data_IF_485182382040
#
_entry.id   IF_485182382040
#
_cell.length_a   1.000
_cell.length_b   1.000
_cell.length_c   1.000
_cell.angle_alpha   90.00
_cell.angle_beta   90.00
_cell.angle_gamma   90.00
#
_symmetry.space_group_name_H-M   'P 1'
#
loop_
_entity.id
_entity.type
_entity.pdbx_description
1 polymer ?
#
# COMPACT_ATOMS: atom_id res chain seq x y z
N UNK A 1 -15.78 -2.79 -2.86
CA UNK A 1 -15.41 -2.15 -1.91
C UNK A 1 -14.32 -3.42 -1.45
N UNK A 2 -12.97 -3.29 -1.38
CA UNK A 2 -11.94 -4.00 -1.21
C UNK A 2 -11.77 -4.41 0.11
N UNK A 3 -11.57 -5.50 0.56
CA UNK A 3 -11.69 -6.27 2.15
C UNK A 3 -10.02 -6.37 2.50
N UNK A 4 -9.27 -5.09 2.63
CA UNK A 4 -8.47 -4.74 2.95
C UNK A 4 -7.66 -5.71 4.05
N UNK A 5 -8.48 -5.87 5.10
CA UNK A 5 -7.63 -6.83 6.00
C UNK A 5 -7.78 -8.84 5.45
N UNK A 6 -8.77 -9.33 4.11
CA UNK A 6 -8.21 -10.01 3.60
C UNK A 6 -7.42 -9.82 2.32
N UNK A 7 -6.47 -8.72 1.80
CA UNK A 7 -6.11 -8.36 0.61
C UNK A 7 -4.49 -8.31 0.69
N UNK A 8 -3.47 -9.12 0.30
CA UNK A 8 -2.84 -9.05 0.59
C UNK A 8 -1.72 -9.45 -0.73
N UNK A 9 -0.10 -8.28 -0.98
CA UNK A 9 0.41 -9.02 -1.06
C UNK A 9 1.71 -9.93 -0.86
N UNK A 10 1.86 -10.76 -1.84
CA UNK A 10 2.69 -12.18 -1.37
C UNK A 10 3.85 -12.05 -2.33
N UNK A 11 5.19 -12.25 -1.80
CA UNK A 11 5.97 -13.21 -2.71
C UNK A 11 6.89 -13.83 -2.25
N UNK A 12 7.96 -14.90 -3.35
CA UNK A 12 8.91 -15.36 -2.39
C UNK A 12 10.17 -14.75 -2.81
N UNK A 13 11.09 -14.85 -1.76
CA UNK A 13 12.52 -13.82 -1.89
C UNK A 13 13.45 -14.77 -2.72
N UNK A 14 14.60 -14.14 -3.68
CA UNK A 14 15.62 -14.54 -4.14
C UNK A 14 16.23 -15.41 -3.11
N UNK A 15 17.19 -16.34 -3.53
CA UNK A 15 18.38 -17.08 -2.66
C UNK A 15 19.05 -16.19 -2.09
N UNK A 16 18.76 -16.39 -0.43
CA UNK A 16 19.41 -15.17 0.06
C UNK A 16 20.98 -15.09 -0.17
N UNK A 17 22.06 -14.49 -0.08
CA UNK A 17 23.56 -14.28 -0.39
C UNK A 17 23.87 -13.47 0.73
N UNK A 18 25.62 -13.83 1.33
CA UNK A 18 25.99 -13.50 2.63
C UNK A 18 26.03 -11.81 2.42
N UNK A 19 26.10 -11.00 2.90
CA UNK A 19 26.71 -9.49 2.99
C UNK A 19 27.98 -9.57 3.65
N UNK A 20 28.70 -8.71 2.44
CA UNK A 20 30.26 -8.64 2.98
C UNK A 20 30.68 -7.99 4.21
N UNK A 21 30.20 -7.18 5.06
CA UNK A 21 30.07 -6.20 5.69
C UNK A 21 29.28 -6.14 6.68
N UNK A 22 27.86 -7.12 6.85
CA UNK A 22 26.81 -6.85 7.62
C UNK A 22 26.31 -8.43 8.04
N UNK A 23 26.62 -8.56 8.98
CA UNK A 23 25.88 -10.19 9.51
C UNK A 23 24.37 -10.38 8.87
N UNK A 24 24.09 -9.33 9.42
CA UNK A 24 22.09 -9.91 9.17
C UNK A 24 21.94 -8.58 8.73
N UNK A 25 22.75 -8.30 7.35
CA UNK A 25 21.58 -7.46 6.60
C UNK A 25 20.38 -7.01 6.37
N UNK A 26 20.02 -6.12 6.35
CA UNK A 26 17.96 -6.11 6.72
C UNK A 26 17.42 -6.80 7.94
N UNK A 27 18.76 -7.35 8.36
CA UNK A 27 17.76 -8.04 9.72
C UNK A 27 17.36 -9.37 9.28
N UNK A 28 17.72 -9.99 8.17
CA UNK A 28 17.55 -11.47 8.00
C UNK A 28 18.60 -12.08 8.67
N UNK A 29 17.63 -13.23 9.58
CA UNK A 29 18.45 -14.17 9.90
C UNK A 29 18.63 -15.78 9.19
N UNK A 30 19.39 -16.17 8.63
CA UNK A 30 19.35 -17.32 7.67
C UNK A 30 21.06 -17.71 7.16
N UNK A 31 20.61 -18.72 6.23
CA UNK A 31 22.16 -19.02 5.80
C UNK A 31 21.83 -18.31 4.07
N UNK A 32 22.99 -18.51 3.21
CA UNK A 32 23.00 -18.35 1.69
C UNK A 32 22.27 -19.91 1.41
N UNK A 33 21.34 -19.18 0.15
CA UNK A 33 20.36 -20.20 -0.34
C UNK A 33 19.29 -19.96 0.40
N UNK A 34 18.92 -19.85 1.40
CA UNK A 34 17.48 -19.63 2.25
C UNK A 34 16.36 -18.46 1.45
N UNK A 35 15.07 -19.44 1.28
CA UNK A 35 14.24 -18.60 0.27
C UNK A 35 13.03 -17.92 1.53
N UNK A 36 12.61 -17.53 1.72
CA UNK A 36 11.42 -16.61 2.07
C UNK A 36 9.66 -16.59 1.77
N UNK A 37 9.07 -17.27 1.73
CA UNK A 37 7.80 -16.74 1.37
C UNK A 37 7.56 -15.52 2.59
N UNK A 38 6.46 -14.81 2.40
CA UNK A 38 6.33 -12.97 2.59
C UNK A 38 4.46 -12.86 1.75
N UNK A 39 4.21 -12.42 3.06
CA UNK A 39 3.15 -12.17 2.72
C UNK A 39 2.86 -10.59 3.65
N UNK A 40 2.32 -9.74 3.38
CA UNK A 40 1.54 -8.57 3.73
C UNK A 40 0.62 -7.64 3.41
N UNK A 41 -0.16 -6.97 4.22
CA UNK A 41 -1.89 -6.13 3.87
C UNK A 41 -1.17 -5.33 2.63
N UNK A 42 -2.71 -5.52 1.81
CA UNK A 42 -2.65 -3.99 1.27
C UNK A 42 -3.26 -2.71 2.26
N UNK A 43 -2.89 -1.26 2.06
CA UNK A 43 -3.64 -0.70 2.70
C UNK A 43 -4.20 0.64 2.37
N UNK A 44 -3.73 0.52 0.97
CA UNK A 44 -4.60 1.30 0.14
C UNK A 44 -4.57 0.93 -1.78
N UNK A 45 -5.58 1.57 -2.19
CA UNK A 45 -5.33 1.10 -3.70
C UNK A 45 -5.57 2.33 -4.63
N UNK A 46 -4.79 2.40 -5.48
CA UNK A 46 -5.17 3.83 -6.33
C UNK A 46 -5.17 2.84 -8.08
N UNK A 47 -6.92 3.23 -8.50
CA UNK A 47 -7.10 2.58 -10.14
C UNK A 47 -6.93 4.06 -10.91
N UNK A 48 -6.80 3.87 -11.56
CA UNK A 48 -6.74 5.04 -12.94
C UNK A 48 -7.24 4.40 -14.23
N UNK A 49 -8.42 5.42 -14.50
CA UNK A 49 -9.42 4.85 -15.79
C UNK A 49 -9.41 5.77 -16.46
N UNK A 50 -9.83 5.54 -17.78
CA UNK A 50 -10.63 5.84 -19.09
C UNK A 50 -12.01 6.84 -18.79
N UNK A 51 -12.80 7.43 -19.67
CA UNK A 51 -13.81 7.87 -19.86
C UNK A 51 -14.78 6.98 -19.51
N UNK A 52 -14.51 6.06 -19.54
CA UNK A 52 -15.69 4.37 -19.96
C UNK A 52 -15.54 3.73 -18.31
N UNK A 53 -14.54 4.17 -17.81
CA UNK A 53 -14.54 3.38 -16.36
C UNK A 53 -13.73 2.05 -16.74
N UNK A 54 -13.15 1.99 -17.84
CA UNK A 54 -11.67 1.00 -18.28
C UNK A 54 -10.76 1.03 -16.99
N UNK A 55 -10.45 0.01 -16.46
CA UNK A 55 -9.32 0.35 -15.58
C UNK A 55 -7.76 0.53 -16.68
N UNK A 56 -7.06 1.55 -16.37
CA UNK A 56 -5.66 1.49 -17.03
C UNK A 56 -4.60 0.95 -16.13
N UNK A 57 -5.10 1.27 -15.15
CA UNK A 57 -3.77 0.66 -14.10
C UNK A 57 -3.94 0.70 -12.83
N UNK A 58 -3.58 -0.22 -11.69
CA UNK A 58 -3.78 -0.33 -10.50
C UNK A 58 -1.91 -0.05 -9.95
N UNK A 59 -2.15 0.70 -8.56
CA UNK A 59 -1.55 1.12 -7.60
C UNK A 59 -1.67 0.46 -6.19
N UNK A 60 -1.13 0.39 -5.62
CA UNK A 60 -1.39 -0.25 -4.41
C UNK A 60 0.31 0.62 -2.85
N UNK A 61 -1.19 0.56 -1.98
CA UNK A 61 0.35 0.95 -0.32
C UNK A 61 0.42 -0.69 0.09
N UNK A 62 1.41 -1.44 0.94
CA UNK A 62 0.92 -2.24 1.64
C UNK A 62 1.18 -1.74 2.79
N UNK A 63 0.87 -2.54 4.21
CA UNK A 63 1.40 -2.25 5.16
C UNK A 63 2.57 -1.62 5.61
N UNK A 64 3.09 -1.00 6.80
CA UNK A 64 4.31 -0.83 7.18
C UNK A 64 4.91 -2.10 7.62
N UNK A 65 6.17 -1.92 7.03
CA UNK A 65 7.02 -3.00 7.80
C UNK A 65 8.39 -2.63 8.81
N UNK A 66 8.11 -3.31 9.87
CA UNK A 66 9.13 -2.84 10.67
C UNK A 66 10.22 -3.62 10.70
N UNK A 67 11.71 -2.90 11.12
CA UNK A 67 12.85 -3.68 11.05
C UNK A 67 13.33 -4.80 12.19
N UNK A 68 12.59 -5.82 12.04
CA UNK A 68 12.68 -6.44 13.05
C UNK A 68 13.83 -7.69 12.49
N UNK A 69 14.51 -8.82 13.59
CA UNK A 69 14.97 -9.80 12.93
C UNK A 69 14.79 -10.62 12.45
N UNK A 70 14.63 -11.45 11.19
CA UNK A 70 13.36 -12.35 10.97
C UNK A 70 14.00 -13.60 11.21
N UNK A 71 13.02 -14.27 11.94
CA UNK A 71 12.85 -15.93 12.23
C UNK A 71 14.24 -16.05 13.27
N UNK A 72 14.19 -14.65 14.15
CA UNK A 72 15.23 -15.13 15.10
C UNK A 72 14.62 -16.13 16.32
N UNK A 73 15.82 -16.91 17.42
CA UNK A 73 15.54 -17.90 18.36
C UNK A 73 15.66 -16.90 19.58
N UNK A 74 16.02 -15.66 19.35
CA UNK A 74 15.97 -14.52 20.23
C UNK A 74 16.10 -13.58 19.95
N UNK A 75 15.79 -12.09 20.50
CA UNK A 75 15.77 -10.79 20.54
C UNK A 75 15.09 -10.57 19.29
N UNK A 76 14.07 -10.32 19.23
CA UNK A 76 13.11 -10.02 17.80
C UNK A 76 13.24 -8.98 17.60
N UNK A 77 13.50 -7.72 18.55
CA UNK A 77 13.45 -6.81 17.87
C UNK A 77 14.68 -6.08 17.94
N UNK A 78 15.02 -5.48 16.69
CA UNK A 78 16.24 -4.08 16.19
C UNK A 78 16.37 -3.65 17.28
N UNK A 79 16.87 -2.35 17.78
CA UNK A 79 17.19 -1.41 18.76
C UNK A 79 18.33 -0.46 18.22
N UNK A 80 18.14 0.49 17.26
CA UNK A 80 16.99 1.48 16.71
C UNK A 80 15.82 0.47 15.91
N UNK A 81 15.29 0.21 15.58
CA UNK A 81 14.41 -0.10 14.73
C UNK A 81 13.58 1.20 13.61
N UNK A 82 13.57 0.63 12.67
CA UNK A 82 13.20 1.60 11.43
C UNK A 82 11.85 1.14 11.15
N UNK A 83 11.04 1.69 10.33
CA UNK A 83 9.65 1.35 9.57
C UNK A 83 9.86 1.63 7.98
N UNK A 84 9.67 1.15 6.71
CA UNK A 84 9.50 1.11 5.77
C UNK A 84 8.38 0.72 4.78
N UNK A 85 8.08 1.11 3.64
CA UNK A 85 6.54 0.97 2.72
C UNK A 85 7.14 0.64 1.46
N UNK A 86 5.99 -0.11 1.19
CA UNK A 86 6.15 -0.56 -0.18
C UNK A 86 4.74 -0.16 -1.22
N UNK A 87 5.20 0.61 -2.36
CA UNK A 87 4.44 0.77 -3.09
C UNK A 87 4.59 -0.12 -4.64
N UNK A 88 3.57 -0.39 -5.17
CA UNK A 88 3.68 -1.42 -6.44
C UNK A 88 1.99 -1.29 -7.09
N UNK A 89 2.51 -1.70 -8.84
CA UNK A 89 1.57 -1.70 -9.77
C UNK A 89 1.49 -3.74 -9.87
N UNK A 90 0.44 -4.20 -10.90
CA UNK A 90 0.56 -5.35 -10.69
C UNK A 90 1.92 -5.97 -11.03
N UNK A 91 2.97 -5.41 -11.48
CA UNK A 91 4.05 -5.36 -12.66
C UNK A 91 5.03 -4.61 -12.13
N UNK A 92 5.30 -4.11 -11.60
CA UNK A 92 6.34 -3.04 -10.93
C UNK A 92 6.62 -2.78 -9.59
N UNK A 93 7.51 -2.57 -8.30
CA UNK A 93 7.49 -1.88 -7.60
C UNK A 93 7.77 -0.12 -7.72
N UNK A 94 6.83 0.42 -7.35
CA UNK A 94 7.07 2.01 -7.53
C UNK A 94 8.14 2.31 -5.79
N UNK A 95 9.27 3.18 -6.29
CA UNK A 95 9.87 3.70 -5.53
C UNK A 95 8.85 4.91 -4.48
N UNK A 96 9.17 4.70 -3.36
CA UNK A 96 8.84 6.14 -2.43
C UNK A 96 9.44 6.73 -2.10
N UNK A 97 9.64 8.39 -2.26
CA UNK A 97 10.96 9.23 -2.18
C UNK A 97 11.37 8.71 -0.37
N UNK A 98 12.47 8.88 0.20
CA UNK A 98 13.18 8.48 1.16
C UNK A 98 13.39 9.69 2.52
N UNK A 99 12.72 10.73 1.79
CA UNK A 99 12.85 11.92 2.80
C UNK A 99 11.83 12.89 2.66
N UNK A 100 10.89 13.67 3.25
CA UNK A 100 9.84 14.53 3.05
C UNK A 100 10.55 15.44 2.47
N UNK A 101 10.30 15.87 1.06
CA UNK A 101 11.28 16.64 0.37
C UNK A 101 10.39 17.23 -0.97
N UNK A 102 10.70 18.08 -1.40
CA UNK A 102 10.11 18.85 -3.04
C UNK A 102 11.16 18.39 -3.75
N UNK A 103 12.17 17.99 -3.27
CA UNK A 103 13.05 17.78 -4.40
C UNK A 103 12.89 16.48 -5.11
N UNK A 104 13.59 16.53 -6.32
CA UNK A 104 13.31 15.02 -7.24
C UNK A 104 14.63 14.20 -6.62
N UNK A 105 14.23 13.05 -6.59
CA UNK A 105 15.06 11.69 -6.13
C UNK A 105 15.44 11.01 -7.66
N UNK A 106 16.42 10.35 -7.89
CA UNK A 106 16.79 9.76 -9.14
C UNK A 106 16.03 8.33 -8.65
N UNK A 107 15.31 7.69 -9.42
CA UNK A 107 14.21 6.45 -8.75
C UNK A 107 13.60 6.20 -10.22
N UNK A 108 13.39 5.03 -10.12
CA UNK A 108 12.80 4.23 -11.12
C UNK A 108 12.38 2.99 -10.78
N UNK A 109 10.70 2.85 -11.48
CA UNK A 109 10.15 1.54 -11.05
C UNK A 109 11.02 0.63 -11.42
N UNK A 110 10.64 -0.71 -10.38
CA UNK A 110 11.66 -1.83 -10.81
C UNK A 110 10.28 -3.17 -11.10
N UNK A 111 10.26 -3.52 -12.07
CA UNK A 111 10.01 -5.13 -12.56
C UNK A 111 9.99 -6.01 -10.84
N UNK A 112 8.54 -6.32 -10.69
CA UNK A 112 8.43 -7.41 -9.58
C UNK A 112 9.13 -8.45 -9.89
N UNK A 113 9.38 -9.40 -11.05
CA UNK A 113 10.09 -10.36 -11.76
C UNK A 113 11.59 -9.95 -11.35
N UNK A 114 11.86 -9.15 -11.05
CA UNK A 114 13.34 -8.89 -10.90
C UNK A 114 13.52 -8.39 -9.45
N UNK A 115 12.97 -8.43 -8.56
CA UNK A 115 12.51 -7.92 -7.03
C UNK A 115 12.52 -9.43 -6.65
N UNK A 116 11.75 -10.35 -6.96
CA UNK A 116 10.92 -11.12 -6.36
C UNK A 116 11.09 -12.51 -7.19
N UNK A 117 11.21 -13.75 -6.82
CA UNK A 117 11.17 -14.86 -7.85
C UNK A 117 9.46 -15.63 -7.87
N UNK A 118 8.82 -15.52 -6.79
CA UNK A 118 7.41 -14.74 -7.53
C UNK A 118 6.44 -14.21 -6.63
N UNK A 119 5.57 -13.72 -6.86
CA UNK A 119 4.22 -12.86 -6.55
C UNK A 119 2.70 -12.79 -7.08
N UNK A 120 2.02 -12.22 -6.05
CA UNK A 120 0.56 -12.21 -6.17
C UNK A 120 0.21 -11.07 -5.46
N UNK A 121 -0.68 -10.61 -6.20
CA UNK A 121 -1.30 -9.66 -5.59
C UNK A 121 -2.89 -9.95 -5.30
N UNK A 122 -3.42 -10.78 -4.26
CA UNK A 122 -4.57 -10.99 -4.32
C UNK A 122 -5.55 -9.65 -3.36
N UNK A 123 -6.80 -9.47 -4.53
CA UNK A 123 -7.59 -8.60 -3.40
C UNK A 123 -8.34 -9.22 -3.17
N UNK A 124 -9.29 -8.94 -1.91
CA UNK A 124 -10.86 -9.55 -1.67
C UNK A 124 -11.52 -8.34 -1.53
N UNK A 125 -12.98 -9.08 -1.56
CA UNK A 125 -14.11 -7.38 -2.48
C UNK A 125 -15.07 -8.21 -0.78
N UNK A 126 -15.69 -7.01 0.21
CA UNK A 126 -17.07 -6.71 0.83
C UNK A 126 -17.98 -7.55 -0.73
N UNK A 127 -19.23 -8.69 -0.37
CA UNK A 127 -20.11 -8.72 -0.88
C UNK A 127 -20.88 -7.88 -0.88
N UNK A 128 -21.37 -7.40 0.04
CA UNK A 128 -22.82 -5.97 0.18
C UNK A 128 -22.30 -5.08 0.84
N UNK A 129 -21.25 -3.75 0.55
CA UNK A 129 -20.67 -2.92 0.94
C UNK A 129 -22.09 -1.90 0.95
N UNK A 130 -22.08 -0.94 2.21
CA UNK A 130 -23.15 -0.05 2.27
C UNK A 130 -22.75 0.84 2.13
N UNK A 131 -23.23 2.10 0.97
CA UNK A 131 -22.55 3.56 0.96
C UNK A 131 -23.16 4.28 1.87
N UNK A 132 -22.18 5.00 2.37
CA UNK A 132 -22.11 6.14 3.21
C UNK A 132 -21.93 7.51 3.18
N UNK A 133 -22.89 7.96 2.43
CA UNK A 133 -22.71 9.16 2.07
C UNK A 133 -23.09 10.38 2.95
N UNK A 134 -23.50 10.46 4.23
CA UNK A 134 -24.53 11.40 5.12
C UNK A 134 -24.01 11.08 6.09
N UNK A 135 -23.03 11.90 7.28
CA UNK A 135 -22.18 12.31 8.29
C UNK A 135 -23.59 10.81 9.58
N UNK A 136 -24.85 11.59 9.50
CA UNK A 136 -25.08 10.93 10.91
C UNK A 136 -25.14 8.55 10.59
N UNK A 137 -25.33 8.12 9.25
CA UNK A 137 -25.44 6.85 8.98
C UNK A 137 -23.58 6.48 9.09
N UNK A 138 -22.80 7.40 9.36
CA UNK A 138 -21.43 7.41 9.16
C UNK A 138 -20.97 7.18 10.80
N UNK A 139 -21.51 8.27 11.27
CA UNK A 139 -21.35 8.17 12.71
C UNK A 139 -21.82 7.06 13.55
N UNK A 140 -22.71 6.57 12.85
CA UNK A 140 -23.78 5.29 13.79
C UNK A 140 -22.57 3.76 13.61
N UNK A 141 -22.66 3.97 12.36
CA UNK A 141 -21.74 2.89 11.84
C UNK A 141 -20.17 2.77 12.36
N UNK A 142 -19.75 4.15 12.66
CA UNK A 142 -18.39 4.44 13.49
C UNK A 142 -18.37 3.70 14.59
N UNK A 143 -19.34 3.94 15.81
CA UNK A 143 -19.64 3.39 16.94
C UNK A 143 -20.28 2.00 17.15
N UNK A 144 -20.93 1.77 15.98
CA UNK A 144 -20.88 0.46 15.89
C UNK A 144 -19.64 -0.81 15.55
N UNK A 145 -18.63 0.37 15.87
CA UNK A 145 -17.31 -0.66 15.45
C UNK A 145 -17.25 -1.36 13.76
N UNK A 146 -18.43 -1.04 12.66
CA UNK A 146 -18.46 -1.59 11.34
C UNK A 146 -17.04 -1.29 11.34
N UNK A 147 -16.48 -1.93 9.79
CA UNK A 147 -15.83 -2.04 9.08
C UNK A 147 -15.89 -0.84 8.29
N UNK A 148 -15.18 0.06 7.73
CA UNK A 148 -15.50 1.11 7.02
C UNK A 148 -13.94 1.72 5.98
N UNK A 149 -14.56 1.85 4.68
CA UNK A 149 -13.63 2.13 4.28
C UNK A 149 -14.04 3.56 3.42
N UNK A 150 -13.25 3.98 3.11
CA UNK A 150 -13.22 5.69 2.06
C UNK A 150 -12.91 5.19 1.10
N UNK A 151 -13.32 6.00 -0.07
CA UNK A 151 -13.41 6.17 -1.74
C UNK A 151 -13.37 7.08 -2.33
N UNK A 152 -12.09 7.80 -2.65
CA UNK A 152 -12.26 9.42 -2.78
C UNK A 152 -12.27 9.00 -4.77
N UNK A 153 -12.92 9.73 -5.30
CA UNK A 153 -12.67 9.88 -7.38
C UNK A 153 -12.53 11.24 -7.66
N UNK A 154 -11.68 11.44 -8.39
CA UNK A 154 -11.53 12.57 -9.32
C UNK A 154 -11.16 12.75 -10.77
N UNK A 155 -11.56 13.43 -11.35
CA UNK A 155 -10.87 13.32 -12.82
C UNK A 155 -9.84 14.82 -12.67
N UNK A 156 -9.10 14.22 -13.69
CA UNK A 156 -7.70 15.15 -14.20
C UNK A 156 -8.31 15.69 -15.26
N UNK A 157 -8.40 17.02 -15.38
CA UNK A 157 -8.67 17.78 -16.51
C UNK A 157 -8.02 18.31 -17.37
N UNK A 158 -6.41 17.68 -17.56
CA UNK A 158 -5.68 17.83 -18.08
C UNK A 158 -5.83 16.46 -18.92
N UNK A 159 -5.37 15.44 -18.76
CA UNK A 159 -5.38 13.94 -19.59
C UNK A 159 -6.67 13.20 -19.28
N UNK A 160 -7.97 14.05 -18.87
CA UNK A 160 -9.11 13.85 -18.66
C UNK A 160 -9.16 12.13 -18.02
N UNK A 161 -7.98 11.63 -17.49
CA UNK A 161 -8.17 10.42 -16.62
C UNK A 161 -9.11 10.82 -15.05
N UNK A 162 -9.66 9.46 -14.77
CA UNK A 162 -10.52 9.11 -13.46
C UNK A 162 -9.26 8.44 -12.45
N UNK A 163 -9.45 8.90 -11.34
CA UNK A 163 -8.43 8.38 -10.65
C UNK A 163 -9.39 8.02 -9.20
N UNK A 164 -9.35 7.33 -8.86
CA UNK A 164 -9.94 6.33 -7.75
C UNK A 164 -9.38 5.98 -6.64
N UNK A 165 -9.06 6.30 -5.31
CA UNK A 165 -8.06 5.95 -4.50
C UNK A 165 -9.10 5.24 -3.28
N UNK A 166 -9.16 4.37 -3.09
CA UNK A 166 -9.72 3.43 -1.66
C UNK A 166 -8.66 2.83 -0.42
N UNK A 167 -9.26 3.18 0.66
CA UNK A 167 -8.23 2.85 1.80
C UNK A 167 -9.33 2.52 2.97
N UNK A 168 -8.71 1.44 4.19
CA UNK A 168 -9.47 1.20 5.32
C UNK A 168 -9.46 2.49 6.07
N UNK A 169 -10.36 2.66 6.53
CA UNK A 169 -10.29 3.86 7.90
C UNK A 169 -9.88 3.32 9.04
N UNK A 170 -8.30 3.07 9.43
CA UNK A 170 -8.08 3.10 10.08
C UNK A 170 -8.23 3.84 11.60
N UNK A 171 -8.82 5.23 11.70
CA UNK A 171 -8.51 6.07 12.19
C UNK A 171 -9.89 7.05 12.39
N UNK A 172 -10.69 7.49 12.68
CA UNK A 172 -11.55 8.39 12.52
C UNK A 172 -12.09 9.22 14.09
N UNK A 173 -11.97 10.12 13.53
CA UNK A 173 -12.48 11.28 14.64
C UNK A 173 -14.13 11.74 14.30
N UNK A 174 -14.79 11.74 15.67
CA UNK A 174 -16.18 11.91 15.33
C UNK A 174 -16.51 12.91 16.34
N UNK A 175 -17.72 13.96 16.07
CA UNK A 175 -18.18 14.74 16.89
C UNK A 175 -19.64 14.56 16.70
N UNK A 176 -20.47 14.48 17.82
CA UNK A 176 -22.09 14.05 17.90
C UNK A 176 -22.73 15.06 18.18
N UNK A 177 -22.44 16.41 18.69
CA UNK A 177 -22.96 17.34 18.59
C UNK A 177 -23.33 17.68 17.32
N UNK A 178 -22.40 18.02 16.28
CA UNK A 178 -22.31 18.42 15.24
C UNK A 178 -22.40 17.47 13.99
N UNK A 179 -22.99 16.35 14.18
CA UNK A 179 -22.71 15.59 13.07
C UNK A 179 -21.38 15.86 12.18
N UNK A 180 -20.15 15.79 12.54
CA UNK A 180 -19.30 16.41 12.03
C UNK A 180 -18.00 14.74 12.10
N UNK A 181 -17.20 14.37 11.24
CA UNK A 181 -16.09 13.24 11.29
C UNK A 181 -14.62 13.93 10.48
N UNK A 182 -13.85 13.49 10.48
CA UNK A 182 -12.27 13.43 10.60
C UNK A 182 -11.98 12.40 10.17
N UNK A 183 -11.79 11.54 8.79
CA UNK A 183 -10.73 10.56 8.76
C UNK A 183 -9.21 10.65 8.50
N UNK A 184 -8.48 10.34 9.34
CA UNK A 184 -6.96 9.91 9.29
C UNK A 184 -7.06 9.05 8.05
N UNK A 185 -6.49 9.69 6.77
CA UNK A 185 -5.76 9.07 5.87
C UNK A 185 -4.29 8.58 6.21
N UNK A 186 -4.61 7.10 6.30
CA UNK A 186 -3.12 6.34 5.94
C UNK A 186 -2.14 7.19 5.30
N UNK A 187 -1.03 6.57 4.33
CA UNK A 187 -0.39 6.89 3.76
C UNK A 187 -0.69 6.02 2.18
N UNK A 188 -1.12 7.25 1.39
CA UNK A 188 -2.03 6.80 0.01
C UNK A 188 -1.01 6.83 -1.22
N UNK A 189 -1.37 6.47 -2.32
CA UNK A 189 -0.89 6.34 -3.70
C UNK A 189 -1.45 7.10 -3.99
N UNK A 190 -1.09 8.38 -4.40
CA UNK A 190 -1.68 9.31 -5.77
C UNK A 190 -0.75 9.60 -6.77
N UNK A 191 -0.65 9.20 -8.14
CA UNK A 191 0.38 9.08 -9.27
C UNK A 191 0.03 10.64 -9.46
N UNK A 192 1.30 10.59 -10.13
CA UNK A 192 2.04 11.92 -10.89
C UNK A 192 1.58 11.36 -12.07
N UNK A 193 0.52 12.04 -12.66
CA UNK A 193 -0.26 11.64 -14.25
C UNK A 193 0.36 12.32 -15.01
N UNK A 194 1.56 13.53 -15.23
CA UNK A 194 2.30 13.87 -15.92
C UNK A 194 3.38 13.14 -16.25
N UNK A 195 4.02 12.03 -15.05
CA UNK A 195 4.83 10.63 -15.77
C UNK A 195 4.37 9.80 -16.40
N UNK A 196 3.03 9.58 -16.43
CA UNK A 196 1.75 8.51 -16.56
C UNK A 196 2.51 8.04 -18.46
N UNK A 197 3.35 7.26 -18.39
CA UNK A 197 3.65 6.37 -20.18
C UNK A 197 2.79 5.44 -20.47
N UNK A 198 1.00 5.67 -20.24
CA UNK A 198 0.62 4.38 -20.44
C UNK A 198 0.49 3.27 -19.50
N UNK A 199 1.08 2.52 -18.94
CA UNK A 199 1.79 1.82 -18.66
C UNK A 199 2.17 1.65 -16.77
N UNK A 200 2.83 2.81 -16.73
CA UNK A 200 3.75 2.74 -15.52
C UNK A 200 3.73 4.06 -14.54
N UNK A 201 3.68 4.79 -13.60
CA UNK A 201 3.90 5.76 -13.09
C UNK A 201 5.08 5.92 -12.95
N UNK A 202 6.02 6.96 -13.28
CA UNK A 202 7.59 6.75 -12.30
C UNK A 202 7.78 6.78 -11.05
N UNK A 203 6.66 7.92 -10.46
CA UNK A 203 6.80 8.55 -9.18
C UNK A 203 5.62 9.23 -8.73
#
# INVERSE_FOLDING_TARGET
>A
MIDFPRSFFTWKTFPWKDDPYYKYAGGFIGKAGDVRQVRFNIEASCTISDDNGRALAELFVGAPCRTEYTIPREGFFQIPSSEFRMAFSRTHRIPIARRPSGETEPASAQELDEAFQDHDISLKQFPHPIELNDSEPLVDATLANALLNARCTYRDDQTGLHVTVEFPVNLINVNLADAAFQICTGPLVLPDLTTWNGRIVDR
#
